data_IF_571971325255
#
_entry.id   IF_571971325255
#
_cell.length_a   1.000
_cell.length_b   1.000
_cell.length_c   1.000
_cell.angle_alpha   90.00
_cell.angle_beta   90.00
_cell.angle_gamma   90.00
#
_symmetry.space_group_name_H-M   'P 1'
#
loop_
_entity.id
_entity.type
_entity.pdbx_description
1 polymer ?
#
# COMPACT_ATOMS: atom_id res chain seq x y z
N UNK A 1 -57.30 3.31 -36.05
CA UNK A 1 -58.61 2.68 -35.07
C UNK A 1 -58.05 1.71 -34.86
N UNK A 2 -58.00 1.85 -33.39
CA UNK A 2 -57.34 0.16 -32.37
C UNK A 2 -59.10 -0.20 -31.84
N UNK A 3 -58.63 -1.52 -31.99
CA UNK A 3 -59.33 -2.55 -30.82
C UNK A 3 -59.11 -2.59 -29.37
N UNK A 4 -59.96 -2.33 -28.47
CA UNK A 4 -59.50 -2.49 -27.02
C UNK A 4 -60.19 -3.83 -26.37
N UNK A 5 -60.03 -4.38 -25.42
CA UNK A 5 -60.19 -5.30 -24.46
C UNK A 5 -58.58 -6.41 -24.13
N UNK A 6 -57.97 -5.99 -23.10
CA UNK A 6 -58.92 -6.96 -21.89
C UNK A 6 -58.45 -6.26 -20.86
N UNK A 7 -58.98 -6.32 -19.51
CA UNK A 7 -59.03 -5.76 -18.24
C UNK A 7 -58.09 -6.80 -17.27
N UNK A 8 -57.67 -6.20 -16.01
CA UNK A 8 -57.05 -6.98 -15.03
C UNK A 8 -57.46 -7.95 -14.29
N UNK A 9 -57.45 -8.91 -13.49
CA UNK A 9 -57.83 -9.24 -11.97
C UNK A 9 -57.37 -8.32 -10.85
N UNK A 10 -58.27 -8.22 -10.02
CA UNK A 10 -58.15 -7.83 -8.69
C UNK A 10 -57.33 -8.20 -7.31
N UNK A 11 -57.12 -7.39 -6.45
CA UNK A 11 -56.49 -7.63 -5.42
C UNK A 11 -56.91 -8.84 -4.37
N UNK A 12 -56.07 -9.28 -3.41
CA UNK A 12 -56.22 -10.36 -2.15
C UNK A 12 -55.73 -9.45 -0.70
N UNK A 13 -56.43 -9.07 -0.33
CA UNK A 13 -55.88 -8.75 1.10
C UNK A 13 -55.66 -9.50 2.10
N UNK A 14 -54.44 -9.55 2.67
CA UNK A 14 -53.90 -9.75 3.88
C UNK A 14 -53.61 -8.76 4.61
N UNK A 15 -53.50 -7.78 5.27
CA UNK A 15 -54.15 -7.99 7.10
C UNK A 15 -52.59 -8.88 7.74
N UNK A 16 -52.53 -7.90 8.88
CA UNK A 16 -51.71 -7.94 9.92
C UNK A 16 -50.59 -8.58 10.45
N UNK A 17 -49.18 -7.70 10.33
CA UNK A 17 -47.94 -7.81 11.60
C UNK A 17 -47.20 -6.85 12.11
N UNK A 18 -47.85 -6.11 12.86
CA UNK A 18 -46.82 -5.30 13.13
C UNK A 18 -45.95 -6.02 14.27
N UNK A 19 -44.30 -5.56 13.53
CA UNK A 19 -43.62 -6.06 14.38
C UNK A 19 -42.55 -4.86 14.54
N UNK A 20 -42.55 -3.92 16.15
CA UNK A 20 -42.02 -3.25 16.83
C UNK A 20 -40.68 -3.93 16.62
N UNK A 21 -39.83 -3.31 15.83
CA UNK A 21 -38.25 -3.42 16.28
C UNK A 21 -37.65 -2.57 17.44
N UNK A 22 -37.55 -3.08 18.10
CA UNK A 22 -36.97 -2.69 19.51
C UNK A 22 -35.60 -2.45 19.62
N UNK A 23 -35.03 -1.75 19.39
CA UNK A 23 -33.68 -1.33 19.29
C UNK A 23 -32.51 -1.94 20.81
N UNK A 24 -31.94 -2.79 21.27
CA UNK A 24 -31.98 -3.44 22.06
C UNK A 24 -30.56 -2.32 22.14
N UNK A 25 -30.72 -1.14 23.41
CA UNK A 25 -29.62 -0.17 24.06
C UNK A 25 -28.77 -0.90 24.82
N UNK A 26 -28.86 -2.41 24.90
CA UNK A 26 -27.86 -3.23 26.23
C UNK A 26 -26.49 -3.32 25.61
N UNK A 27 -26.13 -3.44 23.95
CA UNK A 27 -24.55 -3.30 22.93
C UNK A 27 -23.46 -2.07 23.61
N UNK A 28 -23.82 -0.93 24.03
CA UNK A 28 -23.16 0.09 24.70
C UNK A 28 -22.15 -0.01 25.57
N UNK A 29 -22.63 -0.74 26.48
CA UNK A 29 -22.41 -0.56 28.09
C UNK A 29 -21.10 -1.86 28.43
N UNK A 30 -20.57 -2.49 27.10
CA UNK A 30 -19.31 -3.68 27.58
C UNK A 30 -18.14 -3.34 27.17
N UNK A 31 -17.83 -1.64 26.49
CA UNK A 31 -17.13 -0.96 26.07
C UNK A 31 -16.11 -0.35 26.82
N UNK A 32 -16.44 -0.48 28.34
CA UNK A 32 -15.76 1.00 29.50
C UNK A 32 -15.08 0.12 30.64
N UNK A 33 -15.09 -1.63 30.54
CA UNK A 33 -14.98 -2.07 31.82
C UNK A 33 -13.83 -3.08 31.69
N UNK A 34 -12.74 -3.08 30.35
CA UNK A 34 -11.38 -3.35 30.69
C UNK A 34 -10.43 -2.74 30.62
N UNK A 35 -10.05 -2.06 31.44
CA UNK A 35 -8.87 -0.98 32.35
C UNK A 35 -8.02 -2.31 33.07
N UNK A 36 -7.37 -3.24 32.59
CA UNK A 36 -6.74 -3.91 32.93
C UNK A 36 -5.34 -3.09 33.78
N UNK A 37 -5.26 -3.13 35.36
CA UNK A 37 -3.94 -2.00 35.78
C UNK A 37 -3.21 -3.63 35.94
N UNK A 38 -1.94 -3.81 35.78
CA UNK A 38 -0.88 -4.35 35.92
C UNK A 38 -0.22 -4.37 37.81
N UNK A 39 -0.78 -5.25 38.37
CA UNK A 39 -0.30 -6.08 39.54
C UNK A 39 0.81 -6.09 39.45
N UNK A 40 2.23 -5.67 39.59
CA UNK A 40 3.69 -6.18 39.99
C UNK A 40 3.56 -7.80 41.22
N UNK A 41 3.86 -8.75 40.87
CA UNK A 41 4.12 -9.50 41.89
C UNK A 41 5.71 -10.28 41.45
N UNK A 42 6.39 -10.36 42.25
CA UNK A 42 8.11 -10.15 42.14
C UNK A 42 7.71 -12.43 41.96
N UNK A 43 8.23 -13.00 41.08
CA UNK A 43 8.84 -14.13 41.42
C UNK A 43 10.25 -14.53 40.75
N UNK A 44 10.97 -14.72 42.08
CA UNK A 44 12.39 -15.15 41.65
C UNK A 44 12.64 -16.68 41.38
N UNK A 45 13.02 -17.28 40.42
CA UNK A 45 14.02 -18.28 40.70
C UNK A 45 14.36 -18.77 39.13
N UNK A 46 15.59 -18.81 38.53
CA UNK A 46 16.23 -19.69 37.79
C UNK A 46 16.55 -20.96 37.19
N UNK A 47 16.22 -21.50 35.98
CA UNK A 47 17.06 -22.74 35.37
C UNK A 47 17.27 -21.98 34.09
N UNK A 48 19.14 -22.33 34.33
CA UNK A 48 19.78 -22.71 32.95
C UNK A 48 19.77 -22.37 31.74
N UNK A 49 19.74 -21.18 30.69
CA UNK A 49 20.11 -21.24 29.65
C UNK A 49 21.32 -21.80 29.21
N UNK A 50 21.16 -22.62 28.34
CA UNK A 50 22.21 -23.64 27.50
C UNK A 50 22.67 -22.63 26.67
N UNK A 51 24.15 -22.39 26.64
CA UNK A 51 25.01 -21.05 25.82
C UNK A 51 25.21 -21.33 24.96
N UNK A 52 25.38 -22.83 24.34
CA UNK A 52 25.67 -23.47 23.37
C UNK A 52 24.88 -24.15 22.10
N UNK A 53 23.58 -23.57 22.24
CA UNK A 53 22.38 -24.12 21.03
C UNK A 53 23.17 -23.00 19.75
N UNK A 54 23.10 -23.95 18.73
CA UNK A 54 23.73 -23.11 17.28
C UNK A 54 22.15 -22.35 16.69
N UNK A 55 22.76 -21.18 16.27
CA UNK A 55 22.09 -20.28 15.93
C UNK A 55 21.26 -21.35 15.18
N UNK A 56 19.83 -21.02 15.23
CA UNK A 56 19.00 -21.72 13.77
C UNK A 56 19.61 -21.11 12.15
N UNK A 57 19.88 -21.92 11.34
CA UNK A 57 19.80 -22.15 10.34
C UNK A 57 19.26 -20.84 9.91
N UNK A 58 20.53 -20.03 9.09
CA UNK A 58 19.71 -18.45 8.20
C UNK A 58 18.26 -18.98 7.96
N UNK A 59 17.42 -18.31 8.53
CA UNK A 59 15.83 -18.17 8.46
C UNK A 59 15.96 -17.32 7.08
N UNK A 60 15.14 -18.53 6.26
CA UNK A 60 15.20 -17.85 4.71
C UNK A 60 13.62 -17.16 4.62
N UNK A 61 13.48 -15.83 4.38
CA UNK A 61 12.02 -15.30 3.91
C UNK A 61 11.04 -15.98 3.11
N UNK A 62 9.82 -16.48 3.65
CA UNK A 62 9.06 -17.35 3.46
C UNK A 62 8.71 -16.97 1.55
N UNK A 63 9.00 -15.94 1.10
CA UNK A 63 8.92 -15.68 -0.60
C UNK A 63 9.90 -16.93 -1.09
N UNK A 64 10.97 -17.31 -0.35
CA UNK A 64 11.72 -18.34 -0.66
C UNK A 64 11.65 -19.96 -0.22
N UNK A 65 10.47 -20.26 0.88
CA UNK A 65 10.63 -21.06 1.01
C UNK A 65 9.02 -22.03 0.31
N UNK A 66 8.00 -21.10 -0.69
CA UNK A 66 6.99 -21.43 -1.04
C UNK A 66 7.24 -21.65 -2.28
N UNK A 67 6.66 -22.53 -3.28
CA UNK A 67 6.50 -22.76 -4.97
C UNK A 67 5.71 -20.89 -4.76
N UNK A 68 6.87 -20.49 -6.14
CA UNK A 68 6.56 -18.91 -6.29
C UNK A 68 5.16 -19.20 -7.39
N UNK A 69 5.40 -20.57 -8.18
CA UNK A 69 4.53 -20.68 -9.15
C UNK A 69 2.89 -20.79 -9.04
N UNK A 70 2.79 -21.43 -7.75
CA UNK A 70 1.48 -21.67 -7.21
C UNK A 70 0.87 -20.75 -6.38
N UNK A 71 1.75 -19.48 -6.29
CA UNK A 71 0.93 -18.31 -5.32
C UNK A 71 -0.02 -17.33 -6.48
N UNK A 72 -0.89 -16.82 -5.81
CA UNK A 72 -2.08 -16.31 -6.56
C UNK A 72 -2.52 -15.43 -5.53
N UNK A 73 -2.86 -13.93 -6.84
CA UNK A 73 -3.80 -12.82 -4.98
C UNK A 73 -2.78 -11.79 -6.18
N UNK A 74 -3.39 -10.73 -4.53
CA UNK A 74 -2.96 -9.12 -5.11
C UNK A 74 -2.11 -8.81 -4.62
N UNK A 75 -0.87 -8.16 -5.58
CA UNK A 75 0.44 -7.82 -5.08
C UNK A 75 1.30 -6.74 -5.52
N UNK A 76 1.39 -5.75 -4.65
CA UNK A 76 1.46 -4.53 -4.24
C UNK A 76 3.08 -4.14 -4.44
N UNK A 77 4.43 -3.89 -5.73
CA UNK A 77 5.51 -3.78 -5.93
C UNK A 77 5.82 -2.22 -5.88
N UNK A 78 6.21 -2.04 -4.87
CA UNK A 78 7.45 -0.60 -4.92
C UNK A 78 8.72 -0.77 -5.56
N UNK A 79 8.52 0.05 -6.13
CA UNK A 79 10.43 0.32 -7.12
C UNK A 79 10.88 1.69 -6.96
N UNK A 80 12.27 1.39 -6.85
CA UNK A 80 12.55 2.97 -6.43
C UNK A 80 14.28 2.85 -5.89
N UNK A 81 14.78 3.87 -6.08
CA UNK A 81 16.47 4.01 -5.52
C UNK A 81 16.50 4.28 -3.91
N UNK A 82 17.58 3.20 -3.68
CA UNK A 82 17.80 3.80 -2.31
C UNK A 82 17.68 4.85 -1.60
N UNK A 83 16.78 5.36 -0.58
CA UNK A 83 16.26 6.58 -0.21
C UNK A 83 15.03 6.84 -0.66
N UNK A 84 14.56 6.74 -1.79
CA UNK A 84 13.65 6.49 -2.18
C UNK A 84 12.02 6.99 -1.48
N UNK A 85 12.65 6.75 -0.11
CA UNK A 85 10.92 6.97 0.62
C UNK A 85 10.45 5.18 0.77
N UNK A 86 10.88 3.79 0.08
CA UNK A 86 9.81 2.56 -0.03
C UNK A 86 9.86 2.61 1.39
N UNK A 87 10.77 2.31 2.06
CA UNK A 87 10.35 1.83 3.51
C UNK A 87 8.98 2.68 4.53
N UNK A 88 9.60 3.84 4.45
CA UNK A 88 8.63 5.20 4.67
C UNK A 88 7.26 5.03 4.03
N UNK A 89 6.93 4.66 2.73
CA UNK A 89 5.27 4.43 2.22
C UNK A 89 4.96 3.15 2.69
N UNK A 90 5.39 1.88 2.69
CA UNK A 90 5.14 0.80 3.21
C UNK A 90 4.97 1.13 4.89
N UNK A 91 5.38 1.41 5.88
CA UNK A 91 5.18 1.86 7.17
C UNK A 91 4.65 2.52 7.49
N UNK A 92 4.28 3.90 6.02
CA UNK A 92 2.97 4.85 6.55
C UNK A 92 1.56 4.11 6.36
N UNK A 93 1.55 3.09 5.02
CA UNK A 93 0.46 2.60 4.81
C UNK A 93 0.31 1.59 5.56
N UNK A 94 1.07 0.92 5.98
CA UNK A 94 0.56 0.06 7.27
C UNK A 94 0.01 0.78 8.51
N UNK A 95 0.44 1.34 8.71
CA UNK A 95 0.25 2.56 10.36
C UNK A 95 -1.26 3.07 9.45
N UNK A 96 -1.73 3.29 8.03
CA UNK A 96 -3.05 3.74 8.13
C UNK A 96 -3.99 3.19 7.75
N UNK A 97 -3.65 1.71 7.45
CA UNK A 97 -4.56 0.46 7.21
C UNK A 97 -4.58 -0.16 9.44
N UNK A 98 -3.96 -0.14 9.85
CA UNK A 98 -4.01 -0.67 10.86
C UNK A 98 -4.47 0.57 11.99
N UNK A 99 -4.74 1.60 11.82
CA UNK A 99 -5.05 2.72 12.78
C UNK A 99 -6.06 3.76 12.73
N UNK A 100 -6.37 4.06 11.62
CA UNK A 100 -6.47 5.14 10.97
C UNK A 100 -7.61 5.09 9.97
N UNK A 101 -7.68 4.32 8.94
CA UNK A 101 -8.76 4.14 7.98
C UNK A 101 -9.60 3.46 8.58
N UNK A 102 -11.13 3.60 7.71
CA UNK A 102 -12.66 3.07 7.47
C UNK A 102 -13.09 2.16 7.29
N UNK A 103 -11.91 1.10 8.07
CA UNK A 103 -11.59 -0.31 7.75
C UNK A 103 -11.43 -1.15 8.78
N UNK A 104 -11.97 -2.84 8.44
CA UNK A 104 -11.16 -3.70 9.82
C UNK A 104 -10.37 -4.28 8.65
N UNK A 105 -8.73 -3.87 9.52
CA UNK A 105 -7.41 -4.76 8.91
C UNK A 105 -7.10 -5.96 9.92
N UNK A 106 -6.99 -6.93 9.37
CA UNK A 106 -6.02 -7.73 9.46
C UNK A 106 -4.58 -8.01 8.76
N UNK A 107 -3.50 -7.91 10.13
CA UNK A 107 -2.34 -8.30 9.39
C UNK A 107 -1.95 -9.88 9.66
N UNK A 108 -1.87 -10.31 8.60
CA UNK A 108 -1.69 -11.90 8.52
C UNK A 108 -0.06 -12.25 8.95
N UNK A 109 -0.03 -12.88 9.92
CA UNK A 109 1.14 -13.24 10.36
C UNK A 109 1.83 -14.78 9.96
N UNK A 110 0.72 -15.76 9.93
CA UNK A 110 1.20 -16.69 10.48
C UNK A 110 1.31 -17.22 8.15
N UNK A 111 1.94 -18.43 8.38
CA UNK A 111 2.09 -18.63 6.69
C UNK A 111 1.33 -19.33 6.46
N UNK A 112 1.11 -20.16 5.38
CA UNK A 112 0.00 -21.01 4.93
C UNK A 112 0.19 -22.80 5.27
N UNK A 113 1.05 -22.81 6.11
CA UNK A 113 1.15 -24.31 7.21
C UNK A 113 1.21 -23.77 8.51
N UNK A 114 0.22 -22.72 8.88
CA UNK A 114 0.13 -21.78 10.18
C UNK A 114 1.16 -21.38 10.46
N UNK A 115 2.47 -21.41 10.43
CA UNK A 115 3.59 -21.20 11.21
C UNK A 115 3.91 -19.15 11.18
N UNK A 116 4.22 -18.65 12.42
CA UNK A 116 4.28 -17.71 12.70
C UNK A 116 5.54 -16.54 12.12
N UNK A 117 5.56 -15.87 11.01
CA UNK A 117 6.62 -15.10 10.61
C UNK A 117 7.17 -14.15 11.56
N UNK A 118 8.13 -14.38 12.44
CA UNK A 118 8.63 -13.92 13.88
C UNK A 118 9.12 -12.35 13.06
N UNK A 119 9.86 -12.38 12.00
CA UNK A 119 10.89 -11.30 11.57
C UNK A 119 9.91 -10.25 10.72
N UNK A 120 8.64 -10.76 10.03
CA UNK A 120 8.07 -9.56 9.76
C UNK A 120 7.15 -8.58 10.85
N UNK A 121 6.87 -9.92 12.22
CA UNK A 121 6.19 -9.09 13.46
C UNK A 121 7.14 -8.18 13.82
N UNK A 122 8.61 -8.64 14.02
CA UNK A 122 9.70 -7.86 14.75
C UNK A 122 9.05 -6.46 14.14
N UNK A 123 9.19 -6.67 12.91
CA UNK A 123 9.75 -5.45 11.56
C UNK A 123 8.42 -4.62 11.86
N UNK A 124 6.80 -5.05 12.11
CA UNK A 124 5.99 -4.24 11.82
C UNK A 124 6.04 -3.66 13.34
N UNK A 125 5.99 -4.30 14.78
CA UNK A 125 6.00 -4.01 16.02
C UNK A 125 7.34 -3.14 16.01
N UNK A 126 8.20 -2.61 15.33
CA UNK A 126 9.26 -1.57 15.20
C UNK A 126 9.08 -0.27 14.44
N UNK A 127 8.10 -0.91 13.26
CA UNK A 127 7.86 0.88 12.68
C UNK A 127 6.70 1.08 13.86
N UNK A 128 5.62 0.62 14.43
CA UNK A 128 4.55 1.09 15.52
C UNK A 128 5.46 2.07 16.31
N UNK A 129 6.86 1.55 17.29
CA UNK A 129 7.09 2.16 17.84
C UNK A 129 7.90 3.26 17.57
N UNK A 130 8.59 2.89 16.35
CA UNK A 130 9.28 4.06 15.27
C UNK A 130 8.09 5.71 15.60
N UNK A 131 6.47 5.48 14.73
CA UNK A 131 5.89 6.15 14.66
C UNK A 131 5.18 6.89 15.71
N UNK A 132 5.07 6.65 16.69
CA UNK A 132 4.57 6.56 18.52
C UNK A 132 5.61 7.41 18.71
N UNK A 133 6.97 7.58 17.86
CA UNK A 133 8.34 8.30 18.53
C UNK A 133 8.54 9.46 17.62
N UNK A 134 7.55 9.25 16.24
CA UNK A 134 7.78 10.66 15.69
C UNK A 134 8.94 10.18 14.50
N UNK A 135 9.78 9.22 14.84
CA UNK A 135 10.71 8.76 13.74
C UNK A 135 10.48 8.10 12.29
N UNK A 136 11.16 8.36 11.47
CA UNK A 136 10.71 7.05 10.47
C UNK A 136 12.01 6.04 10.25
N UNK A 137 10.90 4.86 9.66
CA UNK A 137 11.82 3.91 10.36
C UNK A 137 12.87 3.37 9.22
N UNK A 138 13.91 2.47 9.47
CA UNK A 138 15.55 2.37 9.20
C UNK A 138 15.09 1.69 7.36
N UNK A 139 15.98 1.82 6.94
CA UNK A 139 16.16 1.07 5.23
C UNK A 139 16.01 -0.40 5.58
N UNK A 140 14.95 -1.44 4.58
CA UNK A 140 15.31 -2.28 4.30
C UNK A 140 16.84 -2.57 3.85
N UNK A 141 17.19 -3.67 5.08
CA UNK A 141 18.52 -4.20 4.65
C UNK A 141 18.82 -4.94 3.10
N UNK A 142 20.34 -4.69 2.57
CA UNK A 142 20.49 -5.37 1.13
C UNK A 142 20.72 -6.87 1.23
N UNK A 143 19.94 -7.65 0.27
CA UNK A 143 19.80 -9.17 0.00
C UNK A 143 18.51 -9.72 -0.36
N UNK A 144 18.66 -11.16 -1.13
CA UNK A 144 17.68 -11.43 -1.56
C UNK A 144 16.52 -11.87 -0.25
N UNK A 145 17.60 -12.58 0.78
CA UNK A 145 16.92 -13.24 1.65
C UNK A 145 15.66 -12.15 2.66
N UNK A 146 16.23 -10.60 2.44
CA UNK A 146 15.48 -9.65 2.93
C UNK A 146 14.32 -9.03 2.39
N UNK A 147 14.12 -10.05 1.32
CA UNK A 147 12.71 -9.92 0.46
C UNK A 147 11.55 -10.12 1.42
N UNK A 148 10.60 -9.01 1.45
CA UNK A 148 9.67 -9.66 2.65
C UNK A 148 8.22 -9.30 1.93
N UNK A 149 7.42 -10.17 2.31
CA UNK A 149 6.18 -9.85 2.14
C UNK A 149 4.89 -9.68 2.98
N UNK A 150 4.30 -8.79 3.03
CA UNK A 150 3.29 -8.06 4.22
C UNK A 150 1.85 -8.31 3.62
N UNK A 151 1.77 -9.68 4.06
CA UNK A 151 -0.27 -9.62 3.50
C UNK A 151 -0.94 -9.33 4.35
N UNK A 152 -1.97 -8.03 3.90
CA UNK A 152 -3.14 -7.76 4.72
C UNK A 152 -4.82 -8.26 4.24
N UNK A 153 -5.70 -8.44 4.70
CA UNK A 153 -7.08 -8.63 5.30
C UNK A 153 -8.04 -7.38 5.05
N UNK A 154 -8.14 -6.63 4.37
CA UNK A 154 -8.93 -5.58 4.55
C UNK A 154 -10.21 -5.56 4.33
N UNK A 155 -11.06 -5.04 5.26
CA UNK A 155 -12.67 -5.31 4.60
C UNK A 155 -13.51 -3.41 5.06
N UNK A 156 -13.81 -3.00 4.40
CA UNK A 156 -14.45 -1.49 4.45
C UNK A 156 -15.49 -1.41 5.19
N UNK A 157 -15.57 -0.57 5.88
CA UNK A 157 -16.81 -0.84 7.02
C UNK A 157 -17.64 0.30 6.65
N UNK A 158 -17.52 1.01 5.48
CA UNK A 158 -18.69 1.35 5.14
C UNK A 158 -18.65 1.61 3.72
N UNK A 159 -19.71 1.89 2.86
CA UNK A 159 -19.78 1.51 1.04
C UNK A 159 -20.37 0.43 1.25
N UNK A 160 -19.24 -0.05 -0.56
CA UNK A 160 -19.07 -1.80 -1.01
C UNK A 160 -18.28 -2.12 0.18
N UNK A 161 -18.47 -3.12 0.79
CA UNK A 161 -17.68 -4.00 1.85
C UNK A 161 -17.13 -5.54 1.08
N UNK A 162 -16.58 -4.94 -0.03
CA UNK A 162 -15.90 -5.86 -0.98
C UNK A 162 -14.58 -6.30 -0.14
N UNK A 163 -14.28 -7.32 0.59
CA UNK A 163 -12.65 -7.78 1.23
C UNK A 163 -11.85 -7.55 0.06
N UNK A 164 -10.57 -7.08 0.42
CA UNK A 164 -9.67 -7.03 -0.52
C UNK A 164 -8.06 -7.71 0.96
N UNK A 165 -7.91 -8.96 -0.31
CA UNK A 165 -6.44 -9.81 0.24
C UNK A 165 -5.52 -9.08 -0.56
N UNK A 166 -4.50 -8.64 -0.26
CA UNK A 166 -3.23 -8.31 -0.95
C UNK A 166 -2.23 -8.01 0.06
N UNK A 167 -1.13 -8.17 -1.08
CA UNK A 167 0.40 -8.24 -0.28
C UNK A 167 1.38 -7.17 -0.73
N UNK A 168 2.21 -6.44 -0.21
CA UNK A 168 3.25 -5.56 0.02
C UNK A 168 4.31 -6.40 -0.33
N UNK A 169 5.17 -6.31 -1.11
CA UNK A 169 6.31 -6.84 -1.00
C UNK A 169 7.56 -5.87 -1.01
N UNK A 170 8.48 -5.99 0.06
CA UNK A 170 9.35 -4.93 0.20
C UNK A 170 10.68 -5.41 -0.26
N UNK A 171 11.28 -5.12 -1.06
CA UNK A 171 12.33 -4.86 -1.55
C UNK A 171 13.86 -3.67 -1.46
N UNK A 172 14.58 -3.90 -0.70
CA UNK A 172 15.79 -3.00 -0.67
C UNK A 172 16.10 -2.42 -2.38
N UNK A 173 16.24 -1.20 -2.04
CA UNK A 173 16.26 -0.04 -3.37
C UNK A 173 17.57 -0.70 -3.84
N UNK A 174 18.86 -0.66 -3.31
CA UNK A 174 20.11 -1.88 -3.93
C UNK A 174 19.94 -2.51 -4.74
N UNK A 175 19.10 -3.90 -4.25
CA UNK A 175 18.68 -5.43 -5.28
C UNK A 175 18.04 -4.95 -6.22
N UNK A 176 17.12 -3.44 -6.12
CA UNK A 176 16.34 -3.14 -7.46
C UNK A 176 17.23 -2.45 -8.83
N UNK A 177 18.19 -2.09 -7.75
CA UNK A 177 19.41 -1.47 -8.93
C UNK A 177 20.02 -2.09 -9.86
N UNK A 178 20.37 -3.49 -9.65
CA UNK A 178 20.66 -4.77 -10.79
C UNK A 178 20.12 -5.09 -12.02
N UNK A 179 18.85 -4.18 -11.58
CA UNK A 179 18.31 -3.77 -13.53
C UNK A 179 18.45 -2.78 -14.21
N UNK A 180 19.87 -2.09 -13.92
CA UNK A 180 20.66 -1.51 -14.88
C UNK A 180 21.91 -1.75 -15.59
N UNK A 181 21.91 -2.15 -16.55
CA UNK A 181 23.26 -2.79 -17.35
C UNK A 181 24.14 -1.62 -16.81
N UNK A 182 25.14 -2.79 -16.84
CA UNK A 182 26.82 -2.24 -16.51
C UNK A 182 27.42 -2.39 -17.43
N UNK A 183 28.94 -1.71 -17.91
CA UNK A 183 29.63 -2.08 -19.40
C UNK A 183 30.05 -3.88 -19.45
N UNK A 184 29.33 -4.44 -18.17
CA UNK A 184 30.29 -5.93 -17.51
C UNK A 184 28.92 -7.24 -17.06
N UNK A 185 28.01 -6.33 -17.04
CA UNK A 185 26.74 -7.35 -16.87
C UNK A 185 25.83 -6.60 -17.13
N UNK A 186 24.85 -7.65 -17.89
CA UNK A 186 23.41 -7.83 -18.30
C UNK A 186 22.76 -7.58 -16.97
N UNK A 187 21.64 -6.69 -17.07
CA UNK A 187 20.66 -6.25 -15.97
C UNK A 187 19.47 -7.24 -15.73
N UNK A 188 19.91 -7.55 -14.41
CA UNK A 188 19.21 -8.81 -13.40
C UNK A 188 18.18 -8.39 -12.48
N UNK A 189 17.11 -9.21 -12.47
CA UNK A 189 16.15 -8.66 -11.22
C UNK A 189 16.99 -10.08 -10.38
N UNK A 190 16.44 -9.94 -9.17
CA UNK A 190 16.33 -10.88 -8.09
C UNK A 190 15.62 -11.93 -8.86
N UNK A 191 15.91 -13.75 -8.53
CA UNK A 191 15.31 -14.34 -9.22
C UNK A 191 13.24 -14.58 -8.79
N UNK A 192 13.73 -14.82 -7.31
CA UNK A 192 12.75 -14.46 -6.96
C UNK A 192 11.54 -13.48 -7.09
N UNK A 193 11.98 -12.51 -7.35
CA UNK A 193 10.94 -11.06 -8.12
C UNK A 193 10.80 -11.60 -9.15
N UNK A 194 11.67 -11.96 -10.08
CA UNK A 194 11.56 -12.73 -11.38
C UNK A 194 10.13 -13.47 -11.69
N UNK A 195 10.35 -14.91 -10.80
CA UNK A 195 9.63 -15.89 -10.87
C UNK A 195 8.00 -15.35 -10.19
N UNK A 196 8.07 -14.60 -9.27
CA UNK A 196 6.85 -13.90 -8.90
C UNK A 196 5.77 -12.97 -9.75
N UNK A 197 7.01 -12.34 -10.28
CA UNK A 197 6.34 -11.70 -11.72
C UNK A 197 6.14 -12.04 -12.72
N UNK A 198 6.58 -12.90 -13.07
CA UNK A 198 5.67 -14.06 -14.23
C UNK A 198 5.40 -14.62 -14.11
N UNK A 199 3.98 -15.06 -12.80
CA UNK A 199 3.07 -16.10 -12.23
C UNK A 199 1.82 -15.17 -13.06
N UNK A 200 1.23 -15.69 -14.00
CA UNK A 200 0.20 -15.39 -14.29
C UNK A 200 -1.19 -15.54 -13.71
N UNK A 201 -1.33 -16.03 -12.15
CA UNK A 201 -2.23 -15.91 -11.86
C UNK A 201 -2.08 -14.70 -10.38
N UNK A 202 -1.14 -13.96 -10.41
CA UNK A 202 -0.65 -13.17 -9.79
C UNK A 202 -1.34 -11.45 -10.24
N UNK A 203 -1.75 -10.57 -10.11
CA UNK A 203 -2.43 -9.38 -10.15
C UNK A 203 -1.46 -8.36 -9.73
N UNK A 204 -0.90 -7.60 -10.29
CA UNK A 204 0.48 -6.44 -9.79
C UNK A 204 0.17 -5.24 -10.08
N UNK A 205 0.39 -4.59 -8.85
CA UNK A 205 0.21 -2.83 -8.82
C UNK A 205 1.74 -2.67 -8.50
N UNK A 206 2.12 -1.63 -9.80
CA UNK A 206 3.47 -1.19 -9.73
C UNK A 206 3.36 0.13 -8.96
N UNK A 207 4.00 0.61 -8.41
CA UNK A 207 4.56 1.58 -7.50
C UNK A 207 6.01 2.22 -7.63
N UNK A 208 6.36 3.33 -8.93
CA UNK A 208 7.50 3.85 -8.70
C UNK A 208 7.62 5.05 -7.77
N UNK A 209 8.26 4.99 -7.00
CA UNK A 209 8.95 6.14 -6.01
C UNK A 209 9.90 7.10 -6.62
N UNK A 210 9.33 7.87 -7.14
CA UNK A 210 10.45 9.21 -7.38
C UNK A 210 11.29 9.86 -6.41
N UNK A 211 12.14 9.83 -6.09
CA UNK A 211 13.04 10.65 -5.44
C UNK A 211 13.51 11.88 -6.25
N UNK A 212 13.12 13.14 -5.61
CA UNK A 212 13.03 14.37 -6.68
C UNK A 212 14.90 14.97 -6.28
N UNK A 213 15.42 14.25 -5.03
CA UNK A 213 17.37 14.34 -5.35
C UNK A 213 17.87 13.51 -6.16
N UNK A 214 17.77 12.80 -7.36
CA UNK A 214 18.40 11.65 -7.55
C UNK A 214 17.56 11.81 -9.16
N UNK A 215 18.97 12.02 -10.05
CA UNK A 215 18.54 12.61 -11.54
C UNK A 215 17.81 11.25 -12.53
N UNK A 216 18.78 10.18 -12.01
CA UNK A 216 18.53 8.96 -12.69
C UNK A 216 18.02 8.10 -12.64
N UNK A 217 16.67 8.74 -11.64
CA UNK A 217 15.33 8.54 -11.63
C UNK A 217 14.36 8.04 -12.94
N UNK A 218 14.83 8.73 -13.43
CA UNK A 218 14.11 8.11 -15.40
C UNK A 218 14.59 7.43 -16.14
N UNK A 219 16.09 6.96 -16.49
CA UNK A 219 16.49 5.68 -16.47
C UNK A 219 16.69 4.37 -15.65
N UNK A 220 16.34 4.65 -14.69
CA UNK A 220 15.78 3.54 -13.88
C UNK A 220 14.63 2.77 -13.78
N UNK A 221 13.79 3.82 -13.82
CA UNK A 221 12.35 3.23 -14.17
C UNK A 221 12.25 2.88 -15.81
N UNK A 222 12.34 3.55 -16.65
CA UNK A 222 12.42 3.13 -17.75
C UNK A 222 12.95 1.94 -18.20
N UNK A 223 14.56 1.39 -17.72
CA UNK A 223 15.12 0.54 -17.48
C UNK A 223 14.23 -0.89 -17.32
N UNK A 224 13.60 -0.61 -15.69
CA UNK A 224 13.40 -1.45 -15.06
C UNK A 224 11.75 -1.88 -16.30
N UNK A 225 11.01 -1.04 -16.48
CA UNK A 225 9.91 -1.53 -17.22
C UNK A 225 10.19 -2.24 -18.68
N UNK A 226 11.13 -1.76 -19.35
CA UNK A 226 11.96 -2.21 -20.41
C UNK A 226 12.01 -3.46 -20.61
N UNK A 227 12.80 -4.06 -19.17
CA UNK A 227 13.44 -5.21 -18.58
C UNK A 227 11.75 -6.33 -18.71
N UNK A 228 10.94 -5.92 -17.95
CA UNK A 228 9.68 -6.44 -18.00
C UNK A 228 9.18 -6.54 -18.94
N UNK A 229 9.08 -5.70 -19.76
CA UNK A 229 8.32 -5.90 -20.96
C UNK A 229 9.49 -6.94 -21.93
N UNK A 230 10.56 -7.38 -21.91
CA UNK A 230 11.25 -8.15 -22.67
C UNK A 230 11.11 -9.53 -22.35
N UNK A 231 11.57 -9.90 -20.67
CA UNK A 231 11.72 -10.95 -20.35
C UNK A 231 10.63 -11.56 -19.36
N UNK A 232 9.25 -10.91 -19.53
CA UNK A 232 8.03 -11.73 -18.75
C UNK A 232 7.38 -12.31 -19.78
N UNK A 233 6.45 -13.50 -19.70
CA UNK A 233 6.04 -14.21 -20.73
C UNK A 233 5.04 -13.06 -21.22
N UNK A 234 4.42 -12.36 -21.16
CA UNK A 234 3.52 -11.42 -21.44
C UNK A 234 3.51 -10.31 -21.34
N UNK A 235 2.78 -9.25 -21.70
CA UNK A 235 3.39 -7.90 -21.95
C UNK A 235 2.22 -6.98 -20.59
N UNK A 236 3.68 -6.59 -19.60
CA UNK A 236 3.45 -6.06 -18.18
C UNK A 236 2.56 -4.72 -17.70
N UNK A 237 2.07 -3.95 -19.06
CA UNK A 237 1.22 -3.23 -19.40
C UNK A 237 -0.31 -3.32 -19.39
N UNK A 238 -0.12 -4.79 -20.07
CA UNK A 238 -1.58 -5.29 -19.78
C UNK A 238 -2.47 -5.70 -18.86
N UNK A 239 -1.46 -6.32 -17.57
CA UNK A 239 -1.64 -7.15 -16.61
C UNK A 239 -1.58 -6.01 -15.52
N UNK A 240 -0.69 -4.97 -15.33
CA UNK A 240 -0.33 -4.62 -14.15
C UNK A 240 -1.07 -3.00 -13.91
N UNK A 241 -1.46 -2.36 -13.14
CA UNK A 241 -1.59 -0.78 -12.75
C UNK A 241 -0.22 -0.26 -12.36
N UNK A 242 -0.13 0.59 -13.02
CA UNK A 242 1.28 1.80 -12.80
C UNK A 242 0.62 3.36 -11.89
N UNK A 243 1.36 3.32 -11.12
CA UNK A 243 1.43 4.34 -9.92
C UNK A 243 2.99 5.45 -9.87
N UNK A 244 2.74 6.14 -10.07
CA UNK A 244 3.88 7.18 -10.14
C UNK A 244 3.74 7.91 -8.46
N UNK A 245 4.61 7.65 -7.80
CA UNK A 245 4.14 8.53 -6.19
C UNK A 245 5.86 9.51 -5.86
N UNK A 246 5.73 10.33 -5.65
CA UNK A 246 6.62 11.57 -5.82
C UNK A 246 6.96 11.94 -4.03
N UNK A 247 7.99 11.49 -3.74
CA UNK A 247 8.06 10.89 -2.13
C UNK A 247 8.44 12.01 -1.47
N UNK A 248 8.43 13.12 -1.97
CA UNK A 248 9.76 14.07 -0.76
C UNK A 248 8.62 15.34 -1.82
N UNK A 249 7.87 16.44 -1.92
CA UNK A 249 6.97 16.36 -2.15
C UNK A 249 7.30 18.60 -1.95
N UNK A 250 8.22 18.82 -0.95
CA UNK A 250 8.48 20.05 -0.85
C UNK A 250 9.96 19.97 -1.63
N UNK A 251 10.73 18.92 -1.45
CA UNK A 251 11.87 19.17 -2.55
C UNK A 251 11.77 19.23 -3.85
N UNK A 252 10.56 18.42 -4.16
CA UNK A 252 10.22 18.33 -5.45
C UNK A 252 9.77 19.46 -6.04
N UNK A 253 8.62 20.78 -5.15
CA UNK A 253 7.93 21.20 -5.50
C UNK A 253 9.28 22.58 -5.43
N UNK A 254 10.11 22.41 -5.01
CA UNK A 254 11.19 23.46 -5.03
C UNK A 254 12.05 23.03 -6.42
N UNK A 255 11.98 21.66 -6.45
CA UNK A 255 13.02 21.20 -8.05
C UNK A 255 12.24 21.90 -8.94
N UNK A 256 10.54 21.43 -9.35
CA UNK A 256 9.87 22.33 -10.38
C UNK A 256 9.82 23.77 -10.57
N UNK A 257 10.31 24.63 -9.41
CA UNK A 257 10.57 25.96 -9.35
C UNK A 257 11.74 26.51 -10.31
N UNK A 258 12.58 25.50 -10.02
CA UNK A 258 13.98 25.69 -10.80
C UNK A 258 13.81 25.20 -11.95
N UNK A 259 13.00 24.06 -12.48
CA UNK A 259 12.99 23.57 -13.58
C UNK A 259 11.70 24.85 -14.90
N UNK A 260 10.90 25.51 -14.01
CA UNK A 260 9.77 25.50 -14.77
C UNK A 260 9.65 27.57 -14.59
N UNK A 261 9.87 28.15 -15.57
CA UNK A 261 8.91 29.72 -15.03
C UNK A 261 7.97 29.59 -15.04
N UNK A 262 7.29 30.25 -13.93
CA UNK A 262 5.96 30.65 -13.55
C UNK A 262 5.08 29.97 -12.62
N UNK A 263 6.24 29.17 -11.79
CA UNK A 263 5.61 28.41 -10.99
C UNK A 263 6.35 28.69 -9.60
N UNK A 264 6.66 30.40 -9.19
CA UNK A 264 7.23 30.84 -8.21
C UNK A 264 6.39 31.13 -7.27
N UNK A 265 4.89 31.08 -7.44
CA UNK A 265 3.83 31.50 -6.62
C UNK A 265 3.23 30.00 -6.31
N UNK A 266 3.47 28.89 -6.88
CA UNK A 266 2.86 27.70 -6.39
C UNK A 266 3.26 27.31 -4.57
N UNK A 267 2.21 27.02 -3.87
CA UNK A 267 2.54 26.94 -2.46
C UNK A 267 2.90 25.10 -2.31
N UNK A 268 2.28 24.49 -2.85
CA UNK A 268 2.61 22.46 -2.84
C UNK A 268 2.37 22.47 -3.86
N UNK A 269 2.62 21.04 -4.15
CA UNK A 269 2.85 20.06 -5.28
C UNK A 269 1.42 19.13 -5.00
N UNK A 270 0.91 19.50 -5.68
CA UNK A 270 -0.83 18.84 -5.47
C UNK A 270 -1.15 18.82 -7.14
N UNK A 271 -2.06 17.97 -7.17
CA UNK A 271 -2.80 17.77 -8.91
C UNK A 271 -2.23 17.99 -9.97
N UNK A 272 -2.45 19.24 -10.87
CA UNK A 272 -1.47 19.14 -12.28
C UNK A 272 0.05 19.13 -11.86
N UNK A 273 0.20 20.00 -10.37
CA UNK A 273 1.87 20.65 -10.39
C UNK A 273 2.37 19.15 -10.21
N UNK A 274 1.68 18.08 -9.28
CA UNK A 274 2.48 16.91 -9.61
C UNK A 274 2.87 16.01 -10.56
N UNK A 275 1.98 16.38 -11.71
CA UNK A 275 2.48 15.74 -13.23
C UNK A 275 3.26 16.78 -13.80
N UNK A 276 3.05 17.36 -13.70
CA UNK A 276 4.23 19.03 -14.22
C UNK A 276 5.73 18.82 -13.58
N UNK A 277 5.71 18.57 -12.55
CA UNK A 277 7.36 18.04 -12.11
C UNK A 277 7.71 16.87 -12.68
N UNK A 278 6.40 15.60 -12.37
CA UNK A 278 6.74 13.98 -12.77
C UNK A 278 7.22 13.96 -14.49
N UNK A 279 6.95 15.19 -15.33
CA UNK A 279 6.92 15.56 -17.19
C UNK A 279 8.45 15.81 -16.64
N UNK A 280 8.62 16.91 -16.28
CA UNK A 280 9.58 17.99 -16.42
C UNK A 280 10.84 17.00 -15.79
N UNK A 281 11.06 15.98 -14.57
CA UNK A 281 11.86 15.65 -13.65
C UNK A 281 12.24 14.27 -14.14
N UNK A 282 11.24 13.24 -14.51
CA UNK A 282 11.16 12.08 -15.37
C UNK A 282 10.36 11.70 -16.52
N UNK A 283 11.04 12.75 -17.55
CA UNK A 283 10.03 12.41 -18.80
C UNK A 283 9.95 11.37 -19.68
N UNK A 284 10.70 10.56 -19.77
CA UNK A 284 10.55 9.13 -20.56
C UNK A 284 9.74 8.82 -19.61
N UNK A 285 9.51 8.37 -18.12
CA UNK A 285 8.83 7.76 -17.27
C UNK A 285 7.31 8.33 -17.64
N UNK A 286 7.51 9.77 -17.68
CA UNK A 286 5.92 9.73 -17.63
C UNK A 286 5.42 9.75 -18.90
N UNK A 287 6.12 9.94 -20.15
CA UNK A 287 5.84 9.34 -21.39
C UNK A 287 5.16 7.98 -21.57
N UNK A 288 5.98 7.04 -21.17
CA UNK A 288 5.89 5.69 -20.47
C UNK A 288 4.42 5.54 -19.86
N UNK A 289 3.93 6.56 -18.53
CA UNK A 289 2.76 6.39 -17.84
C UNK A 289 1.70 6.97 -18.90
N UNK A 290 1.94 7.78 -19.34
CA UNK A 290 0.75 8.48 -19.89
C UNK A 290 0.12 7.80 -21.38
N UNK A 291 1.15 6.69 -21.83
CA UNK A 291 0.91 6.03 -22.78
C UNK A 291 0.09 4.64 -22.01
N UNK A 292 0.04 4.59 -20.72
CA UNK A 292 0.03 3.23 -20.50
C UNK A 292 -1.85 3.28 -20.87
N UNK A 293 -2.15 1.88 -21.37
CA UNK A 293 -3.04 1.17 -21.89
C UNK A 293 -4.40 1.86 -21.38
N UNK A 294 -4.27 1.48 -20.75
CA UNK A 294 -5.86 1.90 -19.58
C UNK A 294 -5.50 3.00 -18.33
N UNK A 295 -6.22 4.22 -18.74
CA UNK A 295 -6.16 5.42 -17.87
C UNK A 295 -6.89 5.30 -16.65
N UNK A 296 -7.80 3.99 -16.41
CA UNK A 296 -8.02 3.64 -15.01
C UNK A 296 -6.79 3.22 -14.03
N UNK A 297 -6.47 2.52 -14.72
CA UNK A 297 -4.73 1.92 -14.40
C UNK A 297 -3.70 2.35 -14.17
N UNK A 298 -3.60 3.51 -14.07
CA UNK A 298 -2.41 4.45 -14.10
C UNK A 298 -2.81 5.64 -13.01
N UNK A 299 -2.42 6.01 -11.76
CA UNK A 299 -1.79 6.98 -11.31
C UNK A 299 -0.52 7.81 -10.95
N UNK A 300 -0.74 9.11 -10.88
CA UNK A 300 0.37 10.19 -10.33
C UNK A 300 -0.22 10.74 -9.22
N UNK A 301 0.65 10.33 -7.93
CA UNK A 301 0.33 11.05 -6.53
C UNK A 301 1.43 11.61 -5.85
N UNK A 302 1.26 12.42 -4.47
CA UNK A 302 2.52 12.73 -4.36
C UNK A 302 2.44 11.90 -2.86
N UNK A 303 3.37 11.81 -1.73
CA UNK A 303 3.67 11.28 -0.89
C UNK A 303 3.66 12.11 0.35
N UNK A 304 2.84 13.01 0.72
CA UNK A 304 2.68 14.20 1.99
C UNK A 304 2.12 13.46 3.30
N UNK A 305 3.37 13.64 4.15
CA UNK A 305 2.90 12.08 5.25
C UNK A 305 2.72 13.45 6.27
N UNK A 306 2.27 14.42 6.45
CA UNK A 306 2.12 15.80 7.19
C UNK A 306 3.28 16.84 7.84
N UNK A 307 2.97 17.40 8.51
CA UNK A 307 4.38 18.16 9.21
C UNK A 307 5.76 17.69 9.75
N UNK A 308 6.61 17.81 9.12
CA UNK A 308 8.12 17.59 9.72
C UNK A 308 9.12 18.29 10.14
N UNK A 309 9.37 17.99 11.11
CA UNK A 309 10.47 18.89 12.13
C UNK A 309 11.71 17.98 12.36
N UNK A 310 12.96 19.08 12.05
CA UNK A 310 14.12 18.93 12.64
C UNK A 310 14.14 19.02 14.27
N UNK A 311 14.39 17.66 15.02
CA UNK A 311 14.66 17.38 16.39
C UNK A 311 15.40 16.84 16.55
N UNK A 312 16.67 17.57 16.77
CA UNK A 312 18.42 16.95 18.04
C UNK A 312 18.31 16.61 16.17
N UNK A 313 18.99 17.26 15.12
CA UNK A 313 19.12 16.61 14.15
C UNK A 313 18.82 15.05 13.50
N UNK A 314 17.56 14.90 14.09
CA UNK A 314 16.60 13.64 13.35
C UNK A 314 15.50 14.50 12.84
N UNK A 315 14.55 14.45 11.65
CA UNK A 315 14.03 14.59 10.69
C UNK A 315 12.58 13.74 11.76
N UNK A 316 11.58 14.13 12.28
CA UNK A 316 10.09 13.62 12.82
C UNK A 316 9.15 14.09 12.44
N UNK A 317 7.94 13.67 12.24
CA UNK A 317 6.54 13.28 11.73
C UNK A 317 6.14 13.88 13.12
N UNK A 318 5.48 15.30 13.40
CA UNK A 318 5.09 15.86 14.48
C UNK A 318 3.82 15.94 14.38
N UNK A 319 2.95 15.80 13.37
CA UNK A 319 1.40 15.66 12.90
C UNK A 319 1.43 15.24 11.63
N UNK A 320 0.66 13.83 11.67
CA UNK A 320 0.81 12.47 10.51
C UNK A 320 -0.51 13.67 9.55
N UNK A 321 -0.24 13.07 8.18
CA UNK A 321 -1.50 13.53 7.58
C UNK A 321 -1.81 12.44 6.40
N UNK A 322 -2.72 11.39 6.70
CA UNK A 322 -2.94 10.60 5.74
C UNK A 322 -3.68 10.89 4.58
N UNK A 323 -4.15 12.30 3.99
CA UNK A 323 -5.20 12.30 2.55
C UNK A 323 -4.25 11.54 1.52
N UNK A 324 -2.94 11.64 1.66
CA UNK A 324 -2.20 11.23 0.26
C UNK A 324 -2.19 9.73 0.33
N UNK A 325 -2.26 9.34 1.70
CA UNK A 325 -1.51 7.40 1.59
C UNK A 325 -3.75 7.05 1.35
N UNK A 326 -4.60 7.74 1.88
CA UNK A 326 -5.53 7.50 1.94
C UNK A 326 -5.94 7.44 0.16
N UNK A 327 -5.47 8.31 -0.33
CA UNK A 327 -5.94 8.63 -1.89
C UNK A 327 -5.16 7.32 -2.65
N UNK A 328 -3.80 6.90 -2.23
CA UNK A 328 -2.91 6.15 -3.33
C UNK A 328 -3.83 4.94 -2.61
N UNK A 329 -4.09 4.38 -1.39
CA UNK A 329 -5.22 2.83 -0.96
C UNK A 329 -6.02 2.87 -1.72
N UNK A 330 -6.95 4.03 -1.91
CA UNK A 330 -8.10 3.89 -2.49
C UNK A 330 -8.17 3.43 -4.22
N UNK A 331 -6.87 4.35 -4.76
CA UNK A 331 -6.84 3.99 -5.70
C UNK A 331 -6.41 2.03 -5.78
N UNK A 332 -5.37 1.54 -5.25
CA UNK A 332 -5.14 0.00 -5.23
C UNK A 332 -6.30 -0.81 -5.36
N UNK A 333 -7.34 -0.17 -4.32
CA UNK A 333 -8.26 -1.26 -3.50
C UNK A 333 -9.23 -0.87 -4.97
N UNK A 334 -9.04 -0.03 -5.65
CA UNK A 334 -9.68 0.34 -6.60
C UNK A 334 -9.32 -0.62 -8.05
N UNK A 335 -8.17 -0.75 -8.00
CA UNK A 335 -7.33 -1.62 -9.04
C UNK A 335 -7.74 -3.02 -9.00
N UNK A 336 -7.49 -3.84 -7.57
CA UNK A 336 -7.94 -4.85 -7.09
C UNK A 336 -9.30 -5.24 -7.27
N UNK A 337 -10.54 -4.69 -6.47
CA UNK A 337 -11.66 -5.27 -6.36
C UNK A 337 -12.68 -4.47 -7.76
N UNK A 338 -12.40 -3.28 -8.55
CA UNK A 338 -12.71 -2.89 -9.40
C UNK A 338 -13.87 -1.79 -8.90
N UNK A 339 -14.17 -1.69 -7.52
CA UNK A 339 -15.29 -0.93 -6.78
C UNK A 339 -14.56 -0.05 -6.03
N UNK A 340 -14.75 1.37 -5.88
CA UNK A 340 -14.70 2.34 -4.93
C UNK A 340 -14.53 2.34 -3.62
N UNK A 341 -13.56 2.93 -2.60
CA UNK A 341 -13.81 2.91 -1.19
C UNK A 341 -15.08 3.84 -0.59
N UNK A 342 -15.60 4.19 0.61
CA UNK A 342 -16.54 4.83 1.04
C UNK A 342 -18.03 5.21 0.80
N UNK A 343 -18.54 5.78 1.20
CA UNK A 343 -20.09 5.71 0.91
C UNK A 343 -20.48 5.90 -0.44
N UNK A 344 -21.72 4.55 -0.67
CA UNK A 344 -22.35 4.72 -2.11
C UNK A 344 -22.96 6.14 -2.25
N UNK A 345 -23.12 6.41 -3.70
CA UNK A 345 -24.07 7.46 -3.90
C UNK A 345 -25.48 7.54 -2.96
N UNK A 346 -26.11 6.43 -2.94
CA UNK A 346 -27.12 6.32 -2.05
C UNK A 346 -26.99 6.72 -0.58
N UNK A 347 -26.03 6.33 0.16
CA UNK A 347 -25.63 6.55 1.08
C UNK A 347 -25.44 8.22 1.46
N UNK A 348 -24.43 9.18 0.41
CA UNK A 348 -24.14 10.25 0.29
C UNK A 348 -25.32 10.92 0.08
N UNK A 349 -26.59 11.04 -0.34
CA UNK A 349 -28.00 11.07 -0.44
C UNK A 349 -29.05 11.34 0.70
N UNK A 350 -28.70 10.13 1.30
CA UNK A 350 -29.38 9.73 2.35
C UNK A 350 -29.42 10.48 3.49
N UNK A 351 -27.77 10.64 3.94
CA UNK A 351 -27.14 11.74 4.96
C UNK A 351 -27.80 12.87 4.53
N UNK A 352 -27.62 13.42 3.77
CA UNK A 352 -28.22 14.85 3.29
C UNK A 352 -29.58 15.20 3.70
N UNK A 353 -30.12 14.21 3.92
CA UNK A 353 -31.95 14.25 4.21
C UNK A 353 -31.84 13.89 5.50
N UNK A 354 -31.05 13.58 6.20
CA UNK A 354 -31.08 13.26 8.01
C UNK A 354 -29.88 14.06 8.50
N UNK A 355 -29.41 15.05 8.30
CA UNK A 355 -28.72 16.17 8.88
C UNK A 355 -29.71 17.47 8.40
#
# INVERSE_FOLDING_TARGET
MPDPRLTPPKASTNSDRDHDFEIDDTLIDQFTKNRISPTISAVDNETNDDVDAPLPEKRRSRLLSESLHEKAGNYVLTFGFPGSGKTTFHSFLVRYLMEEGPFRSEFVTKNDFGEVDYDINRMVTNWKSEWRSGRFPAPTPVGEEHIRELRFDVTPLQGVRIPLQFNLLEVSGETLKEVLPTEHRDPVLARVLFELLSNEKIKFIIILLLNPAVHDNDDLFVNFLSYMDTNLPFNIRQRASLGIVVSKPGEALKTLKDLRQGYSHVAELRGKHTEDFVESFAKSTYRIWYDWPDPKKKMISRLYLGEIEDIKGQKRLVRPDYQSIEGIFDWMYQQFTGKTLGPTWYQKIARLFHS
#
